data_IF_582093099986
#
_entry.id   IF_582093099986
#
_cell.length_a   1.000
_cell.length_b   1.000
_cell.length_c   1.000
_cell.angle_alpha   90.00
_cell.angle_beta   90.00
_cell.angle_gamma   90.00
#
_symmetry.space_group_name_H-M   'P 1'
#
loop_
_entity.id
_entity.type
_entity.pdbx_description
1 polymer ?
#
# COMPACT_ATOMS: atom_id res chain seq x y z
N UNK A 1 -15.40 -7.28 -9.81
CA UNK A 1 -14.79 -8.13 -9.32
C UNK A 1 -14.65 -9.57 -9.89
N UNK A 2 -13.23 -10.15 -9.68
CA UNK A 2 -12.90 -11.83 -10.48
C UNK A 2 -13.87 -12.61 -9.65
N UNK A 3 -14.06 -13.60 -9.80
CA UNK A 3 -15.04 -14.43 -9.11
C UNK A 3 -14.16 -15.93 -9.52
N UNK A 4 -14.02 -16.96 -8.61
CA UNK A 4 -13.26 -17.91 -8.83
C UNK A 4 -14.61 -18.68 -7.77
N UNK A 5 -15.10 -20.37 -8.65
CA UNK A 5 -16.06 -20.94 -7.99
C UNK A 5 -17.28 -19.94 -7.17
N UNK A 6 -17.75 -19.12 -7.55
CA UNK A 6 -19.16 -18.85 -7.48
C UNK A 6 -18.63 -17.65 -6.19
N UNK A 7 -17.18 -17.50 -5.72
CA UNK A 7 -16.97 -16.59 -4.87
C UNK A 7 -15.97 -15.41 -5.33
N UNK A 8 -16.08 -14.11 -4.84
CA UNK A 8 -15.26 -13.12 -5.30
C UNK A 8 -13.44 -13.42 -4.97
N UNK A 9 -12.78 -13.49 -5.72
CA UNK A 9 -11.66 -13.77 -5.73
C UNK A 9 -10.38 -12.70 -6.04
N UNK A 10 -11.08 -11.31 -6.45
CA UNK A 10 -10.34 -10.26 -6.89
C UNK A 10 -10.92 -8.95 -6.50
N UNK A 11 -10.23 -7.82 -6.31
CA UNK A 11 -11.00 -6.31 -6.14
C UNK A 11 -12.00 -6.38 -6.48
N UNK A 12 -13.31 -5.24 -5.36
CA UNK A 12 -14.29 -5.48 -5.43
C UNK A 12 -14.92 -4.37 -4.44
N UNK A 13 -15.71 -3.36 -5.33
CA UNK A 13 -16.84 -2.41 -3.94
C UNK A 13 -18.25 -3.31 -4.39
N UNK A 14 -18.95 -3.29 -3.02
CA UNK A 14 -20.57 -3.72 -3.00
C UNK A 14 -21.36 -3.37 -2.30
N UNK A 15 -22.36 -2.96 -2.45
CA UNK A 15 -23.29 -2.09 -1.60
C UNK A 15 -24.78 -2.47 -1.81
N UNK A 16 -25.37 -2.97 -0.57
CA UNK A 16 -26.53 -3.45 -0.40
C UNK A 16 -27.41 -2.38 -0.34
N UNK A 17 -28.51 -3.12 -1.86
CA UNK A 17 -29.91 -1.96 -1.69
C UNK A 17 -30.66 -2.34 -0.03
N UNK A 18 -31.01 -1.26 0.25
CA UNK A 18 -31.72 -1.19 1.71
C UNK A 18 -31.40 -1.14 2.97
N UNK A 19 -30.08 -1.63 3.36
CA UNK A 19 -29.48 -1.79 4.38
C UNK A 19 -28.52 -1.03 4.55
N UNK A 20 -28.09 -0.28 3.39
CA UNK A 20 -27.15 0.60 2.91
C UNK A 20 -25.53 0.24 2.95
N UNK A 21 -25.68 -1.50 3.74
CA UNK A 21 -24.04 -2.07 3.68
C UNK A 21 -23.19 -1.81 2.76
N UNK A 22 -21.72 -1.55 2.79
CA UNK A 22 -20.71 -2.21 1.97
C UNK A 22 -19.47 -2.66 2.32
N UNK A 23 -19.08 -3.45 1.46
CA UNK A 23 -18.39 -4.76 1.50
C UNK A 23 -17.32 -4.08 0.68
N UNK A 24 -16.01 -4.10 0.76
CA UNK A 24 -14.90 -4.16 -0.57
C UNK A 24 -14.03 -5.27 -0.21
N UNK A 25 -13.20 -6.11 -1.00
CA UNK A 25 -12.48 -6.69 -1.07
C UNK A 25 -10.75 -6.05 -0.98
N UNK A 26 -10.11 -6.11 0.06
CA UNK A 26 -8.44 -5.49 -0.31
C UNK A 26 -7.62 -6.55 -0.29
N UNK A 27 -6.24 -5.80 -1.30
CA UNK A 27 -5.45 -6.80 -1.28
C UNK A 27 -4.31 -6.31 -0.32
N UNK A 28 -3.86 -7.11 0.20
CA UNK A 28 -2.65 -6.71 1.25
C UNK A 28 -1.89 -7.72 1.14
N UNK A 29 -0.69 -7.30 1.05
CA UNK A 29 0.65 -8.14 0.82
C UNK A 29 1.26 -8.82 2.21
N UNK A 30 2.07 -9.87 2.46
CA UNK A 30 2.53 -10.60 3.75
C UNK A 30 3.94 -11.04 3.54
N UNK A 31 5.00 -10.81 4.42
CA UNK A 31 6.65 -11.58 3.56
C UNK A 31 6.24 -12.01 5.68
N UNK A 32 6.99 -13.30 5.39
CA UNK A 32 7.14 -14.40 6.41
C UNK A 32 8.20 -15.59 6.51
N UNK A 33 9.27 -15.43 7.07
CA UNK A 33 9.86 -16.55 7.38
C UNK A 33 9.38 -17.83 8.51
N UNK A 34 8.05 -17.69 9.13
CA UNK A 34 7.79 -18.45 10.24
C UNK A 34 7.38 -19.59 9.88
N UNK A 35 7.78 -20.85 10.15
CA UNK A 35 7.87 -22.16 10.02
C UNK A 35 6.50 -22.65 10.50
N UNK A 36 5.93 -22.10 11.57
CA UNK A 36 4.97 -22.93 12.30
C UNK A 36 3.20 -22.45 11.63
N UNK A 37 3.44 -22.08 10.07
CA UNK A 37 2.21 -21.95 9.38
C UNK A 37 2.25 -22.53 8.28
N UNK A 38 1.80 -23.33 7.62
CA UNK A 38 1.81 -24.05 6.32
C UNK A 38 1.32 -22.92 4.88
N UNK A 39 2.25 -23.13 3.86
CA UNK A 39 2.25 -22.01 2.59
C UNK A 39 0.50 -21.99 1.98
N UNK A 40 -0.04 -23.28 2.38
CA UNK A 40 -1.32 -22.83 1.96
C UNK A 40 -2.36 -22.47 2.93
N UNK A 41 -2.37 -22.33 4.34
CA UNK A 41 -3.35 -22.61 5.17
C UNK A 41 -2.44 -21.43 6.50
N UNK A 42 -2.80 -20.26 6.34
CA UNK A 42 -2.38 -18.85 6.86
C UNK A 42 -2.97 -18.57 8.03
N UNK A 43 -4.55 -19.31 8.47
CA UNK A 43 -5.20 -19.23 9.65
C UNK A 43 -4.54 -20.50 10.29
N UNK A 44 -3.48 -20.86 10.67
CA UNK A 44 -3.19 -21.97 11.46
C UNK A 44 -1.83 -21.66 11.80
N UNK A 45 -1.46 -21.77 13.11
CA UNK A 45 -0.22 -21.80 13.54
C UNK A 45 -0.04 -22.85 14.46
N UNK A 46 1.29 -23.86 14.16
CA UNK A 46 1.71 -25.31 15.24
C UNK A 46 2.00 -24.45 16.46
N UNK A 47 1.63 -25.39 17.22
CA UNK A 47 2.30 -24.97 18.56
C UNK A 47 3.51 -24.25 19.15
N UNK A 48 4.40 -24.92 18.39
CA UNK A 48 5.75 -24.80 18.80
C UNK A 48 6.05 -23.74 17.51
N UNK A 49 6.78 -22.03 17.97
CA UNK A 49 7.48 -21.47 17.08
C UNK A 49 8.89 -22.33 16.48
N UNK A 50 8.63 -21.84 14.83
CA UNK A 50 10.22 -22.39 14.54
C UNK A 50 10.59 -21.45 13.10
N UNK A 51 11.56 -20.94 12.63
CA UNK A 51 11.98 -20.21 11.79
C UNK A 51 12.13 -21.50 10.66
N UNK A 52 11.88 -20.90 9.24
CA UNK A 52 12.20 -21.63 7.86
C UNK A 52 13.98 -20.28 7.50
N UNK A 53 14.74 -20.92 6.96
CA UNK A 53 15.75 -20.47 5.80
C UNK A 53 15.78 -19.13 5.24
N UNK A 54 14.29 -19.50 4.68
CA UNK A 54 13.90 -18.03 3.74
C UNK A 54 12.55 -17.76 3.88
N UNK A 55 12.80 -15.92 3.60
CA UNK A 55 11.24 -15.59 3.13
C UNK A 55 10.46 -15.91 2.45
N UNK A 56 9.29 -16.04 2.59
CA UNK A 56 7.83 -16.46 1.64
C UNK A 56 7.39 -15.23 1.76
N UNK A 57 6.43 -14.64 0.61
CA UNK A 57 5.75 -14.00 0.07
C UNK A 57 4.11 -14.07 -0.21
N UNK A 58 3.41 -13.50 -0.41
CA UNK A 58 2.03 -13.83 -0.29
C UNK A 58 1.00 -12.44 -0.38
N UNK A 59 0.18 -12.51 -0.95
CA UNK A 59 -1.05 -11.66 -1.31
C UNK A 59 -2.33 -12.09 -0.96
N UNK A 60 -2.91 -11.55 0.42
CA UNK A 60 -4.10 -11.83 0.62
C UNK A 60 -5.39 -11.09 0.10
N UNK A 61 -6.68 -11.45 -0.32
CA UNK A 61 -7.48 -10.95 -0.58
C UNK A 61 -8.58 -10.98 0.45
N UNK A 62 -8.93 -9.93 1.25
CA UNK A 62 -9.35 -9.60 2.99
C UNK A 62 -10.47 -9.08 2.39
N UNK A 63 -11.68 -9.34 2.16
CA UNK A 63 -12.84 -8.70 2.43
C UNK A 63 -13.43 -8.64 3.78
N UNK A 64 -13.85 -7.10 3.82
CA UNK A 64 -13.77 -6.31 5.01
C UNK A 64 -15.65 -5.17 5.16
N UNK A 65 -16.47 -5.10 6.22
CA UNK A 65 -17.43 -4.32 6.31
C UNK A 65 -16.99 -2.72 6.01
N UNK A 66 -17.18 -1.72 5.40
CA UNK A 66 -16.23 -0.58 5.69
C UNK A 66 -17.51 1.12 5.54
N UNK A 67 -19.07 0.34 5.69
CA UNK A 67 -20.04 1.25 5.96
C UNK A 67 -21.15 0.41 6.06
N UNK A 68 -22.27 1.41 6.61
CA UNK A 68 -23.79 0.50 7.06
C UNK A 68 -23.84 -0.41 8.23
N UNK A 69 -24.54 -1.58 7.82
CA UNK A 69 -24.35 -3.03 8.86
C UNK A 69 -22.44 -3.57 8.69
N UNK A 70 -21.99 -3.97 9.93
CA UNK A 70 -21.08 -4.64 10.60
C UNK A 70 -21.19 -6.04 10.32
N UNK A 71 -21.00 -6.59 9.66
CA UNK A 71 -20.83 -8.34 9.63
C UNK A 71 -20.15 -9.11 10.87
N UNK A 72 -21.02 -9.65 11.36
CA UNK A 72 -19.80 -10.91 12.11
C UNK A 72 -19.03 -11.68 11.56
N UNK A 73 -19.17 -12.04 10.85
CA UNK A 73 -17.96 -13.12 9.73
C UNK A 73 -16.59 -11.90 9.21
N UNK A 74 -16.99 -10.81 9.04
CA UNK A 74 -15.79 -9.90 8.70
C UNK A 74 -15.13 -9.25 9.70
N UNK A 75 -13.63 -9.06 9.45
CA UNK A 75 -12.84 -8.85 8.63
C UNK A 75 -12.71 -10.81 8.42
N UNK A 76 -12.60 -11.11 6.82
CA UNK A 76 -12.53 -12.56 6.62
C UNK A 76 -11.34 -12.70 5.35
N UNK A 77 -10.18 -13.62 5.59
CA UNK A 77 -9.22 -14.24 4.48
C UNK A 77 -9.82 -15.58 3.97
N UNK A 78 -10.37 -15.15 2.73
CA UNK A 78 -10.95 -16.50 2.23
C UNK A 78 -9.73 -16.60 0.69
N UNK A 79 -9.03 -15.93 0.45
CA UNK A 79 -8.69 -16.16 -0.23
C UNK A 79 -7.00 -15.75 -0.51
N UNK A 80 -6.00 -16.60 -0.80
CA UNK A 80 -4.53 -16.26 -0.41
C UNK A 80 -3.72 -16.76 -1.48
N UNK A 81 -2.41 -16.02 -2.12
CA UNK A 81 -2.01 -16.55 -2.76
C UNK A 81 0.03 -16.26 -2.72
N UNK A 82 0.74 -17.62 -2.62
CA UNK A 82 1.73 -17.19 -2.39
C UNK A 82 2.81 -16.80 -3.97
N UNK A 83 3.49 -15.41 -3.44
CA UNK A 83 4.10 -14.78 -4.32
C UNK A 83 5.98 -15.36 -4.41
N UNK A 84 6.53 -15.41 -5.76
CA UNK A 84 7.65 -16.32 -5.68
C UNK A 84 8.69 -14.99 -5.17
N UNK A 85 8.63 -13.88 -5.58
CA UNK A 85 9.41 -13.12 -5.05
C UNK A 85 8.60 -11.16 -4.95
N UNK A 86 8.88 -10.27 -3.96
CA UNK A 86 8.77 -9.19 -3.72
C UNK A 86 8.37 -8.25 -4.92
N UNK A 87 9.17 -8.26 -6.12
CA UNK A 87 8.75 -7.58 -7.03
C UNK A 87 7.61 -8.23 -7.62
N UNK A 88 6.86 -9.35 -7.72
CA UNK A 88 6.17 -10.04 -8.11
C UNK A 88 4.32 -9.38 -7.12
N UNK A 89 5.25 -9.76 -5.72
CA UNK A 89 4.27 -9.18 -4.70
C UNK A 89 3.62 -7.63 -4.99
N UNK A 90 4.75 -6.69 -4.94
CA UNK A 90 4.66 -5.58 -5.00
C UNK A 90 3.54 -5.38 -6.63
N UNK A 91 4.09 -5.81 -7.78
CA UNK A 91 3.29 -5.96 -9.26
C UNK A 91 2.08 -5.92 -9.40
N UNK A 92 1.64 -6.98 -8.13
CA UNK A 92 0.38 -7.38 -8.07
C UNK A 92 -0.68 -6.76 -7.18
N UNK A 93 -0.17 -6.03 -6.26
CA UNK A 93 -0.51 -5.25 -5.49
C UNK A 93 -0.65 -3.91 -5.82
N UNK A 94 0.19 -3.08 -6.69
CA UNK A 94 0.16 -2.01 -7.27
C UNK A 94 -1.12 -1.77 -8.62
N UNK A 95 -1.20 -2.87 -8.84
CA UNK A 95 -2.29 -3.78 -9.71
C UNK A 95 -3.54 -3.76 -9.57
N UNK A 96 -4.72 -3.04 -8.33
CA UNK A 96 -5.78 -3.23 -7.95
C UNK A 96 -6.90 -3.46 -8.78
N UNK A 97 -6.93 -2.39 -10.01
CA UNK A 97 -8.20 -2.68 -10.65
C UNK A 97 -7.69 -3.33 -12.15
N UNK A 98 -8.93 -3.38 -12.77
CA UNK A 98 -8.71 -4.06 -14.22
C UNK A 98 -8.19 -2.62 -15.16
N UNK A 99 -8.41 -1.49 -14.30
CA UNK A 99 -7.52 -0.92 -15.27
C UNK A 99 -6.13 -0.53 -15.81
N UNK A 100 -6.16 -0.51 -17.10
CA UNK A 100 -4.72 -0.30 -17.05
C UNK A 100 -4.09 0.67 -16.49
N UNK A 101 -3.61 1.06 -15.35
CA UNK A 101 -2.56 1.89 -14.92
C UNK A 101 -1.58 2.71 -16.08
N UNK A 102 -1.98 2.99 -16.96
CA UNK A 102 -1.29 3.30 -18.33
C UNK A 102 0.17 4.43 -17.59
N UNK A 103 0.01 4.43 -16.43
CA UNK A 103 1.19 5.48 -15.78
C UNK A 103 2.41 5.27 -16.71
N UNK A 104 2.31 5.23 -17.50
CA UNK A 104 3.57 5.61 -18.72
C UNK A 104 3.93 7.21 -17.87
N UNK A 105 5.59 7.37 -17.32
CA UNK A 105 5.76 8.79 -16.77
C UNK A 105 5.13 9.83 -18.05
N UNK A 106 4.33 10.50 -17.57
CA UNK A 106 3.81 11.48 -19.22
C UNK A 106 4.05 12.61 -18.46
N UNK A 107 4.83 13.34 -18.81
CA UNK A 107 5.05 14.87 -18.73
C UNK A 107 4.21 15.38 -19.42
N UNK A 108 3.67 15.68 -18.37
CA UNK A 108 2.20 16.98 -19.55
C UNK A 108 2.74 18.65 -19.42
N UNK A 109 3.19 18.81 -20.65
CA UNK A 109 4.12 20.24 -21.03
C UNK A 109 2.53 20.80 -21.37
N UNK A 110 2.04 22.10 -20.61
CA UNK A 110 1.11 22.79 -21.57
C UNK A 110 1.90 24.18 -21.85
N UNK A 111 1.74 24.59 -23.04
CA UNK A 111 2.03 25.09 -23.70
C UNK A 111 1.16 25.94 -24.24
N UNK A 112 1.23 27.32 -24.23
CA UNK A 112 -0.05 27.68 -25.12
C UNK A 112 0.88 28.33 -26.55
N UNK A 113 0.10 27.78 -27.43
CA UNK A 113 0.35 27.70 -29.11
C UNK A 113 -0.30 28.29 -29.89
N UNK A 114 -0.16 29.58 -30.51
CA UNK A 114 -0.68 29.79 -32.04
C UNK A 114 -1.32 29.06 -32.73
N UNK A 115 -2.69 29.03 -33.29
CA UNK A 115 -2.78 28.27 -34.71
C UNK A 115 -1.60 27.64 -35.62
N UNK A 116 -1.09 28.66 -36.14
CA UNK A 116 0.30 28.49 -36.49
C UNK A 116 1.32 26.95 -36.25
N UNK A 117 1.47 27.89 -34.93
CA UNK A 117 2.13 26.36 -34.28
C UNK A 117 1.44 25.03 -34.14
N UNK A 118 0.35 25.22 -33.75
CA UNK A 118 -0.77 24.19 -33.62
C UNK A 118 -0.59 23.37 -34.85
N UNK A 119 -0.91 23.90 -36.26
CA UNK A 119 -0.85 23.25 -36.97
C UNK A 119 -0.04 22.38 -37.34
N UNK A 120 1.64 23.08 -37.01
CA UNK A 120 2.83 22.51 -37.60
C UNK A 120 3.05 21.39 -36.68
N UNK A 121 2.40 21.50 -35.08
CA UNK A 121 2.79 20.53 -34.65
C UNK A 121 1.79 18.83 -34.79
N UNK A 122 0.69 19.42 -35.80
CA UNK A 122 -0.35 18.41 -36.60
C UNK A 122 0.85 17.43 -37.45
N UNK A 123 1.47 18.27 -38.00
CA UNK A 123 2.28 17.52 -39.39
C UNK A 123 3.60 17.26 -38.81
N UNK A 124 4.18 17.31 -38.10
CA UNK A 124 5.54 16.70 -37.33
C UNK A 124 5.43 15.65 -36.52
N UNK A 125 6.55 14.58 -37.39
CA UNK A 125 6.31 13.04 -37.34
C UNK A 125 7.13 12.52 -36.20
N UNK A 126 7.45 13.70 -35.20
CA UNK A 126 8.04 13.27 -33.76
C UNK A 126 7.39 12.90 -32.57
N UNK A 127 6.02 12.82 -32.73
CA UNK A 127 5.26 12.59 -31.84
C UNK A 127 4.41 11.07 -32.60
N UNK A 128 4.99 10.22 -31.65
CA UNK A 128 4.55 8.67 -31.88
C UNK A 128 2.94 8.75 -31.35
N UNK A 129 1.84 8.92 -31.79
CA UNK A 129 0.98 9.14 -31.19
C UNK A 129 -0.43 9.44 -31.90
N UNK A 130 -1.33 8.75 -32.41
CA UNK A 130 -2.44 9.83 -32.39
C UNK A 130 -3.03 11.05 -31.55
N UNK A 131 -2.96 12.69 -31.77
CA UNK A 131 -3.57 13.27 -30.69
C UNK A 131 -4.79 12.93 -29.85
N UNK A 132 -4.75 13.28 -28.29
CA UNK A 132 -6.24 12.78 -28.23
C UNK A 132 -6.65 14.42 -27.13
N UNK A 133 -7.31 14.00 -27.30
CA UNK A 133 -8.16 15.22 -26.51
C UNK A 133 -8.50 14.99 -25.07
N UNK A 134 -8.29 16.10 -24.04
CA UNK A 134 -7.96 15.54 -22.21
C UNK A 134 -9.11 16.69 -22.23
N UNK A 135 -10.03 16.58 -21.40
CA UNK A 135 -10.38 17.46 -20.44
C UNK A 135 -9.43 17.76 -19.04
N UNK A 136 -9.04 18.78 -18.74
CA UNK A 136 -8.29 19.27 -17.65
C UNK A 136 -8.85 20.57 -16.54
N UNK A 137 -9.46 19.50 -15.40
CA UNK A 137 -10.40 21.04 -14.98
C UNK A 137 -9.30 21.21 -14.48
N UNK A 138 -9.74 22.62 -14.32
CA UNK A 138 -9.10 24.26 -13.92
C UNK A 138 -10.07 24.70 -12.64
N UNK A 139 -9.56 24.99 -11.38
CA UNK A 139 -9.84 25.20 -10.11
C UNK A 139 -9.82 26.35 -10.34
N UNK A 140 -10.92 27.35 -10.26
CA UNK A 140 -10.56 29.16 -10.05
C UNK A 140 -11.05 29.24 -8.63
N UNK A 141 -10.72 29.89 -7.76
CA UNK A 141 -10.77 30.82 -6.67
C UNK A 141 -12.21 31.65 -6.69
N UNK A 142 -13.07 31.45 -5.82
CA UNK A 142 -14.56 32.24 -6.28
C UNK A 142 -13.86 33.76 -6.19
N UNK A 143 -14.48 34.56 -7.03
CA UNK A 143 -14.14 35.41 -7.25
C UNK A 143 -13.67 36.60 -8.59
N UNK A 144 -13.09 35.49 -9.37
CA UNK A 144 -12.26 35.95 -10.50
C UNK A 144 -13.33 35.42 -11.67
N UNK A 145 -14.30 36.48 -12.06
CA UNK A 145 -14.64 36.74 -13.08
C UNK A 145 -13.87 36.21 -14.12
N UNK A 146 -12.81 36.42 -14.60
CA UNK A 146 -12.02 36.67 -15.68
C UNK A 146 -10.49 35.63 -15.17
N UNK A 147 -10.43 34.57 -15.84
CA UNK A 147 -8.98 33.34 -15.40
C UNK A 147 -8.16 33.61 -16.39
N UNK A 148 -7.29 34.37 -16.84
CA UNK A 148 -6.03 34.30 -17.41
C UNK A 148 -5.27 33.31 -16.83
N UNK A 149 -4.53 32.41 -17.37
CA UNK A 149 -3.66 31.15 -16.95
C UNK A 149 -2.38 32.11 -17.30
N UNK A 150 -1.61 32.23 -16.68
CA UNK A 150 -0.52 32.85 -16.58
C UNK A 150 0.41 31.77 -17.06
N UNK A 151 2.13 32.20 -17.57
CA UNK A 151 2.73 31.24 -18.09
C UNK A 151 3.22 30.26 -16.64
N UNK A 152 3.20 31.79 -15.79
CA UNK A 152 4.13 31.35 -14.51
C UNK A 152 2.93 30.62 -13.36
N UNK A 153 1.69 30.75 -13.84
CA UNK A 153 0.72 29.46 -13.08
C UNK A 153 0.65 28.08 -13.63
N UNK A 154 1.49 28.12 -14.99
CA UNK A 154 1.36 26.70 -15.11
C UNK A 154 2.81 26.10 -14.82
N UNK A 155 3.76 27.03 -14.28
CA UNK A 155 4.36 26.13 -13.61
C UNK A 155 4.22 25.37 -12.28
N UNK A 156 3.61 26.12 -11.59
CA UNK A 156 2.73 25.36 -10.41
C UNK A 156 1.56 24.26 -10.77
N UNK A 157 1.37 24.62 -12.07
CA UNK A 157 0.19 23.23 -12.54
C UNK A 157 1.20 21.81 -12.43
N UNK A 158 2.35 21.74 -12.20
CA UNK A 158 3.17 20.95 -12.27
C UNK A 158 2.93 19.84 -10.85
N UNK A 159 1.84 20.54 -9.80
CA UNK A 159 1.73 19.65 -8.89
C UNK A 159 0.67 18.77 -8.78
N UNK A 160 -0.22 18.52 -9.85
CA UNK A 160 -1.77 17.93 -10.25
C UNK A 160 -1.04 16.34 -10.77
N UNK A 161 0.55 16.54 -10.96
CA UNK A 161 0.63 15.28 -11.92
C UNK A 161 2.14 14.58 -10.99
N UNK A 162 2.10 15.12 -10.08
CA UNK A 162 3.26 14.25 -8.99
C UNK A 162 2.03 12.71 -8.38
N UNK A 163 2.26 11.82 -9.61
CA UNK A 163 2.23 10.31 -8.75
C UNK A 163 2.28 10.05 -7.24
N UNK A 164 1.66 10.51 -6.67
CA UNK A 164 1.85 10.00 -4.82
C UNK A 164 2.93 8.84 -4.97
N UNK A 165 4.04 9.08 -4.36
CA UNK A 165 5.13 8.18 -4.65
C UNK A 165 4.25 6.72 -4.02
N UNK A 166 4.68 5.82 -4.18
CA UNK A 166 3.95 4.17 -3.89
C UNK A 166 4.60 4.91 -2.74
N UNK A 167 3.66 4.10 -1.51
CA UNK A 167 4.80 4.37 -0.10
C UNK A 167 3.92 3.11 0.43
N UNK A 168 5.00 2.23 1.32
CA UNK A 168 4.79 0.84 1.68
C UNK A 168 4.45 0.83 3.41
N UNK A 169 3.24 0.64 4.04
CA UNK A 169 2.74 0.21 5.62
C UNK A 169 3.32 -1.24 5.76
N UNK A 170 3.90 -1.75 6.76
CA UNK A 170 4.74 -2.51 6.97
C UNK A 170 3.81 -2.66 8.19
N UNK A 171 2.79 -3.46 8.75
CA UNK A 171 2.42 -3.81 10.09
C UNK A 171 3.05 -4.94 10.69
N UNK A 172 3.40 -5.30 12.15
CA UNK A 172 4.13 -6.09 12.59
C UNK A 172 3.65 -6.87 13.88
N UNK A 173 2.16 -7.65 13.79
CA UNK A 173 1.30 -7.88 14.57
C UNK A 173 2.29 -8.28 16.16
N UNK A 174 1.40 -8.79 17.48
CA UNK A 174 1.67 -9.02 18.41
C UNK A 174 1.58 -10.37 18.69
N UNK A 175 2.05 -10.69 20.23
CA UNK A 175 1.10 -11.92 20.64
C UNK A 175 0.57 -13.31 20.02
N UNK A 176 0.82 -14.07 19.87
CA UNK A 176 -0.49 -15.29 19.69
C UNK A 176 -1.14 -14.37 18.43
N UNK A 177 -0.72 -14.29 17.47
CA UNK A 177 -1.25 -13.79 16.37
C UNK A 177 -1.11 -14.56 14.83
N UNK A 178 -2.06 -15.08 14.31
CA UNK A 178 -2.03 -15.92 12.46
C UNK A 178 -1.79 -14.91 11.74
N UNK A 179 -1.59 -15.55 10.87
CA UNK A 179 -1.22 -14.50 9.56
C UNK A 179 -2.68 -13.55 9.50
N UNK A 180 -3.78 -14.45 8.98
CA UNK A 180 -4.78 -13.71 8.61
C UNK A 180 -5.52 -13.14 9.62
N UNK A 181 -5.37 -13.34 10.69
CA UNK A 181 -6.33 -12.34 11.69
C UNK A 181 -5.55 -10.65 11.50
N UNK A 182 -3.60 -10.83 11.57
CA UNK A 182 -3.36 -9.94 11.23
C UNK A 182 -3.38 -8.62 9.85
N UNK A 183 -3.57 -9.69 8.35
CA UNK A 183 -4.25 -9.19 7.48
C UNK A 183 -5.18 -8.78 7.55
N UNK A 184 -6.25 -9.53 8.23
CA UNK A 184 -7.70 -8.88 8.38
C UNK A 184 -7.94 -7.57 9.10
N UNK A 185 -6.89 -7.31 10.01
CA UNK A 185 -6.92 -6.33 10.81
C UNK A 185 -6.61 -4.97 10.23
N UNK A 186 -5.35 -5.16 9.29
CA UNK A 186 -4.85 -4.17 8.53
C UNK A 186 -5.83 -3.82 7.05
N UNK A 187 -6.16 -4.55 6.92
CA UNK A 187 -7.48 -4.27 5.77
C UNK A 187 -8.55 -3.70 6.51
N UNK A 188 -9.23 -4.35 7.51
CA UNK A 188 -10.61 -3.55 7.87
C UNK A 188 -9.83 -1.82 8.17
N UNK A 189 -8.66 -1.56 9.03
CA UNK A 189 -8.13 -0.30 9.52
C UNK A 189 -8.05 0.86 8.01
N UNK A 190 -7.61 0.62 7.38
CA UNK A 190 -7.40 0.81 5.75
C UNK A 190 -8.82 0.92 4.92
N UNK A 191 -9.68 0.08 5.47
CA UNK A 191 -10.86 0.64 4.57
C UNK A 191 -11.85 1.57 5.77
N UNK A 192 -12.03 1.17 6.47
CA UNK A 192 -12.44 2.47 7.82
C UNK A 192 -11.37 3.98 7.65
N UNK A 193 -10.33 3.75 7.54
CA UNK A 193 -9.46 4.89 7.87
C UNK A 193 -9.65 5.98 5.88
N UNK A 194 -10.00 5.25 5.18
CA UNK A 194 -10.01 5.97 4.28
C UNK A 194 -8.64 6.01 3.58
N UNK A 195 -7.83 5.20 3.95
CA UNK A 195 -5.99 5.26 4.12
C UNK A 195 -5.73 5.53 2.06
N UNK A 196 -4.83 6.94 2.09
CA UNK A 196 -4.59 7.50 0.76
C UNK A 196 -4.37 5.82 -0.67
N UNK A 197 -4.63 5.80 -2.04
CA UNK A 197 -4.48 4.29 -2.71
C UNK A 197 -2.94 4.38 -2.96
N UNK A 198 -2.28 5.55 -2.64
CA UNK A 198 -0.40 5.18 -2.85
C UNK A 198 -0.11 4.53 -1.47
N UNK A 199 -0.75 4.30 -0.96
CA UNK A 199 0.09 3.43 0.16
C UNK A 199 -0.49 1.82 0.12
N UNK A 200 0.58 0.97 0.09
CA UNK A 200 0.61 -0.10 0.14
C UNK A 200 0.37 -1.19 1.05
N UNK A 201 -0.32 -1.16 1.50
CA UNK A 201 -0.26 -2.39 2.95
C UNK A 201 0.20 -3.55 2.90
N UNK A 202 1.32 -4.14 3.78
CA UNK A 202 2.30 -5.17 4.00
C UNK A 202 1.74 -5.60 5.24
N UNK A 203 1.81 -6.79 5.45
CA UNK A 203 2.22 -7.47 7.07
C UNK A 203 3.64 -8.08 7.08
N UNK A 204 4.62 -7.94 8.08
CA UNK A 204 5.65 -9.08 8.11
C UNK A 204 5.08 -9.48 9.62
N UNK A 205 5.02 -10.93 9.39
CA UNK A 205 4.88 -12.10 10.50
C UNK A 205 5.62 -12.96 10.73
N UNK A 206 6.09 -12.93 12.08
CA UNK A 206 7.48 -13.82 12.94
C UNK A 206 6.28 -14.84 13.51
N UNK A 207 6.87 -15.83 14.17
CA UNK A 207 6.02 -16.87 14.76
C UNK A 207 5.98 -16.63 16.24
N UNK A 208 4.81 -15.69 16.61
CA UNK A 208 4.13 -15.54 17.61
C UNK A 208 4.09 -16.41 19.25
N UNK A 209 4.40 -17.71 18.75
CA UNK A 209 3.83 -18.36 19.74
C UNK A 209 2.51 -18.72 20.27
N UNK A 210 2.42 -19.83 21.08
CA UNK A 210 0.70 -19.88 21.89
C UNK A 210 0.85 -19.77 23.31
N UNK A 211 -0.38 -19.13 23.79
CA UNK A 211 -0.55 -18.76 25.18
C UNK A 211 0.49 -19.25 25.88
N UNK A 212 0.67 -20.53 26.29
CA UNK A 212 1.81 -21.00 27.09
C UNK A 212 3.60 -20.74 27.28
N UNK A 213 3.83 -19.88 25.65
CA UNK A 213 5.35 -20.14 25.55
C UNK A 213 5.61 -18.74 25.10
N UNK A 214 5.18 -17.64 26.14
CA UNK A 214 5.76 -16.30 25.95
C UNK A 214 6.79 -16.21 25.73
N UNK A 215 7.36 -16.25 26.94
CA UNK A 215 9.13 -15.95 27.04
C UNK A 215 9.73 -16.82 25.92
N UNK A 216 9.52 -18.16 25.36
CA UNK A 216 9.95 -18.73 24.13
C UNK A 216 9.95 -17.63 22.64
N UNK A 217 8.49 -17.25 22.78
CA UNK A 217 8.63 -16.73 21.52
C UNK A 217 9.18 -15.29 22.14
N UNK A 218 9.56 -14.70 22.75
CA UNK A 218 10.71 -13.87 22.88
C UNK A 218 11.76 -13.84 22.72
N UNK A 219 12.55 -14.97 22.89
CA UNK A 219 14.08 -15.52 22.71
C UNK A 219 13.64 -15.41 20.94
N UNK A 220 12.91 -16.10 20.80
CA UNK A 220 13.25 -16.83 19.23
C UNK A 220 12.60 -15.25 17.89
N UNK A 221 11.76 -14.22 17.98
CA UNK A 221 11.65 -13.04 17.62
C UNK A 221 12.97 -12.10 17.22
N UNK A 222 14.20 -12.72 18.02
CA UNK A 222 15.38 -12.19 17.44
C UNK A 222 15.98 -12.74 16.27
N UNK A 223 15.15 -13.88 16.14
CA UNK A 223 15.78 -15.02 14.66
C UNK A 223 15.62 -14.53 13.28
N UNK A 224 14.61 -13.17 13.58
CA UNK A 224 13.51 -12.70 12.24
C UNK A 224 13.95 -11.47 11.73
N UNK A 225 15.93 -10.99 12.50
CA UNK A 225 15.82 -9.84 12.48
C UNK A 225 16.67 -9.62 11.28
N UNK A 226 17.54 -10.41 10.75
CA UNK A 226 18.08 -10.32 9.36
C UNK A 226 16.62 -10.49 8.23
N UNK A 227 15.82 -11.18 8.34
CA UNK A 227 14.98 -11.16 7.23
C UNK A 227 14.31 -10.40 7.36
N UNK A 228 14.08 -9.22 8.44
CA UNK A 228 12.99 -8.72 8.70
C UNK A 228 13.99 -7.34 7.94
N UNK A 229 15.40 -6.90 7.67
CA UNK A 229 16.20 -6.34 7.37
C UNK A 229 16.14 -6.44 5.97
N UNK A 230 16.43 -7.44 5.18
CA UNK A 230 15.77 -8.29 3.79
C UNK A 230 14.97 -7.84 3.95
N UNK A 231 13.63 -7.85 3.92
CA UNK A 231 12.39 -7.36 3.54
C UNK A 231 12.28 -5.58 3.26
N UNK A 232 12.99 -4.99 4.55
CA UNK A 232 12.90 -3.44 4.19
C UNK A 232 13.95 -2.90 3.19
N UNK A 233 14.70 -3.74 3.38
CA UNK A 233 15.64 -3.05 1.58
C UNK A 233 15.14 -3.49 0.47
N UNK A 234 14.61 -4.70 0.48
CA UNK A 234 13.92 -5.21 -0.98
C UNK A 234 12.66 -4.33 -1.18
N UNK A 235 12.04 -3.50 0.14
CA UNK A 235 10.97 -2.76 0.59
C UNK A 235 11.56 -1.40 -0.34
N UNK A 236 12.63 -0.78 -0.25
CA UNK A 236 13.21 0.26 -0.24
C UNK A 236 13.91 0.53 -2.16
N UNK A 237 13.55 -0.64 -2.36
CA UNK A 237 13.99 -0.88 -3.90
C UNK A 237 12.37 -0.31 -4.88
N UNK A 238 11.50 -0.45 -3.98
CA UNK A 238 9.82 -0.57 -4.81
C UNK A 238 8.84 0.77 -4.13
N UNK A 239 9.54 1.03 -2.88
CA UNK A 239 8.69 2.67 -2.35
C UNK A 239 9.90 3.41 -1.82
N UNK A 240 8.90 4.91 -2.30
CA UNK A 240 10.23 5.52 -1.32
C UNK A 240 10.41 6.17 0.05
N UNK A 241 8.96 5.86 0.28
CA UNK A 241 8.61 5.67 1.70
C UNK A 241 8.02 4.61 2.58
N UNK A 242 8.56 3.71 3.57
CA UNK A 242 8.09 2.77 3.99
C UNK A 242 8.18 3.27 6.32
N UNK A 243 6.51 3.08 5.86
CA UNK A 243 6.29 3.12 7.44
C UNK A 243 5.77 2.21 8.08
N UNK A 244 6.24 1.72 9.30
CA UNK A 244 5.99 0.68 10.40
C UNK A 244 5.22 0.73 11.63
N UNK A 245 3.90 0.38 11.54
CA UNK A 245 2.90 -0.16 12.28
C UNK A 245 3.30 -1.29 13.26
N UNK A 246 3.57 -0.97 14.79
CA UNK A 246 3.85 -1.96 15.42
C UNK A 246 2.23 -2.20 16.66
N UNK A 247 1.64 -3.34 16.41
CA UNK A 247 1.25 -3.83 17.70
C UNK A 247 1.95 -4.68 19.15
N UNK A 248 1.52 -3.99 20.50
CA UNK A 248 1.53 -4.55 21.45
C UNK A 248 3.44 -5.60 21.21
N UNK A 249 3.69 -6.67 21.49
CA UNK A 249 4.62 -7.35 20.98
C UNK A 249 5.46 -7.28 19.68
N UNK A 250 4.86 -6.61 19.02
CA UNK A 250 5.40 -6.37 17.25
C UNK A 250 6.17 -5.22 17.65
N UNK A 251 5.67 -4.10 18.74
CA UNK A 251 7.05 -3.01 19.41
C UNK A 251 8.06 -3.69 19.70
N UNK A 252 7.92 -4.58 20.59
CA UNK A 252 9.18 -5.51 21.27
C UNK A 252 10.08 -6.22 20.65
N UNK A 253 9.45 -6.57 18.85
CA UNK A 253 10.07 -7.55 17.96
C UNK A 253 10.84 -6.05 17.00
N UNK A 254 10.57 -5.17 17.14
CA UNK A 254 10.85 -3.82 16.19
C UNK A 254 12.48 -3.49 17.00
N UNK A 255 11.97 -3.49 18.02
CA UNK A 255 13.40 -3.00 19.37
C UNK A 255 14.65 -4.16 19.79
N UNK A 256 14.42 -5.21 19.39
CA UNK A 256 14.84 -6.60 19.90
C UNK A 256 15.45 -6.54 18.45
N UNK A 257 15.12 -6.44 17.42
CA UNK A 257 16.10 -6.45 15.70
C UNK A 257 16.41 -5.27 15.62
N UNK A 258 16.19 -4.16 16.66
CA UNK A 258 16.62 -2.69 15.76
C UNK A 258 18.13 -2.76 15.76
N UNK A 259 19.41 -3.57 16.10
CA UNK A 259 20.69 -3.26 15.62
C UNK A 259 21.06 -4.45 14.11
N UNK A 260 19.85 -5.15 13.91
CA UNK A 260 20.03 -5.76 12.05
C UNK A 260 19.30 -4.61 11.27
N UNK A 261 18.70 -4.19 11.97
CA UNK A 261 17.38 -2.87 11.12
C UNK A 261 17.52 -1.60 10.79
N UNK A 262 18.87 -1.27 11.72
CA UNK A 262 18.41 0.17 11.77
C UNK A 262 19.47 0.75 10.59
N UNK A 263 20.34 0.33 9.89
CA UNK A 263 21.00 0.78 8.95
C UNK A 263 19.64 0.69 7.33
N UNK A 264 18.93 0.18 7.82
CA UNK A 264 17.13 0.50 7.02
C UNK A 264 16.81 1.54 7.17
N UNK A 265 17.02 2.88 7.85
CA UNK A 265 16.30 3.73 8.12
C UNK A 265 17.57 4.75 8.09
N UNK A 266 16.99 5.86 7.23
CA UNK A 266 17.45 7.32 7.26
C UNK A 266 16.99 8.62 8.36
N UNK A 267 17.59 9.01 8.98
CA UNK A 267 17.55 10.32 9.72
C UNK A 267 16.37 11.06 9.16
N UNK A 268 15.20 11.12 10.53
CA UNK A 268 13.76 11.92 10.16
C UNK A 268 14.35 13.26 9.25
N UNK A 269 13.73 13.73 8.03
CA UNK A 269 14.03 15.42 7.46
C UNK A 269 13.81 15.96 8.30
N UNK A 270 14.35 17.01 9.00
CA UNK A 270 13.38 17.90 9.97
C UNK A 270 13.04 18.87 8.92
N UNK A 271 11.75 19.20 9.10
CA UNK A 271 10.99 19.82 8.62
C UNK A 271 11.43 21.20 9.29
N UNK A 272 12.42 21.98 8.46
CA UNK A 272 12.51 23.08 8.54
C UNK A 272 11.55 24.04 8.24
N UNK A 273 10.70 24.41 9.48
CA UNK A 273 9.33 25.03 9.59
C UNK A 273 10.31 27.21 9.38
N UNK A 274 10.23 27.56 8.48
CA UNK A 274 10.56 29.13 7.77
C UNK A 274 9.36 29.13 8.56
N UNK A 275 9.89 29.89 9.48
CA UNK A 275 8.99 30.89 10.42
C UNK A 275 8.99 32.20 9.44
N UNK A 276 7.98 32.39 8.52
CA UNK A 276 7.63 33.66 8.08
C UNK A 276 6.49 33.74 8.13
N UNK A 277 6.37 34.22 9.87
CA UNK A 277 4.62 34.96 10.35
C UNK A 277 4.65 35.76 9.73
N UNK A 278 3.11 35.93 9.45
CA UNK A 278 2.68 37.20 8.37
C UNK A 278 2.05 38.59 9.32
N UNK A 279 2.55 38.27 10.80
CA UNK A 279 2.12 39.13 11.77
C UNK A 279 3.37 39.81 11.97
N UNK A 280 3.72 40.94 11.39
CA UNK A 280 4.27 42.48 12.22
C UNK A 280 3.52 43.45 11.45
#
# INVERSE_FOLDING_TARGET
GEWVHGRPAGPFTSRESGTGAQFLQRAVGYATSRGDCQPRDISKSSILPHKLDHLRYGVAQVEVSFAGGFFPFLPSVEHHRAEPSLARLVEVLSRPDGEQRTGGRCTVKLEVVNEADLSALRSDNGVTGPLRNMALPVQFLEGNCVGYVTPTALSQAQFLTDQAKDEALVFIHGYNCEISTALERVAQTFALGNMSPHIIPFVFSYSGGHVMQYFSAKTHMREYGADFAAFLRDLANHFEEVHILTHSCGAEFLFANWPAIAGCFQPARRQTFSATSPWQ
#
